data_IF_633457279957
#
_entry.id   IF_633457279957
#
_cell.length_a   1.000
_cell.length_b   1.000
_cell.length_c   1.000
_cell.angle_alpha   90.00
_cell.angle_beta   90.00
_cell.angle_gamma   90.00
#
_symmetry.space_group_name_H-M   'P 1'
#
loop_
_entity.id
_entity.type
_entity.pdbx_description
1 polymer ?
#
# COMPACT_ATOMS: atom_id res chain seq x y z
N UNK A 1 -12.59 16.38 -11.27
CA UNK A 1 -11.84 15.55 -10.54
C UNK A 1 -10.77 14.57 -11.15
N UNK A 2 -9.51 15.27 -11.47
CA UNK A 2 -8.63 14.09 -12.51
C UNK A 2 -8.36 12.56 -11.62
N UNK A 3 -7.62 11.59 -12.35
CA UNK A 3 -7.34 10.62 -11.70
C UNK A 3 -6.55 10.48 -10.35
N UNK A 4 -5.53 11.81 -10.49
CA UNK A 4 -4.33 11.70 -9.45
C UNK A 4 -5.07 12.80 -8.14
N UNK A 5 -5.65 13.25 -8.21
CA UNK A 5 -6.60 13.59 -7.21
C UNK A 5 -7.38 12.74 -6.12
N UNK A 6 -8.36 11.87 -7.34
CA UNK A 6 -8.56 10.65 -6.03
C UNK A 6 -7.42 9.58 -5.67
N UNK A 7 -6.31 9.89 -6.13
CA UNK A 7 -5.20 8.76 -5.53
C UNK A 7 -4.77 9.97 -4.36
N UNK A 8 -4.29 11.27 -4.49
CA UNK A 8 -3.87 12.16 -3.76
C UNK A 8 -4.95 12.08 -2.37
N UNK A 9 -6.12 11.98 -2.29
CA UNK A 9 -7.14 11.71 -1.07
C UNK A 9 -7.20 10.31 -0.51
N UNK A 10 -6.91 9.55 -1.36
CA UNK A 10 -6.51 8.37 -0.68
C UNK A 10 -5.66 8.25 -0.22
N UNK A 11 -4.28 8.47 -0.50
CA UNK A 11 -2.92 8.97 0.08
C UNK A 11 -3.03 9.50 1.53
N UNK A 12 -3.99 10.78 1.00
CA UNK A 12 -4.43 11.73 2.18
C UNK A 12 -5.08 10.88 3.74
N UNK A 13 -6.28 10.07 4.00
CA UNK A 13 -6.83 8.92 4.29
C UNK A 13 -5.61 7.95 4.89
N UNK A 14 -4.48 7.33 4.15
CA UNK A 14 -3.85 6.74 4.57
C UNK A 14 -2.76 7.58 5.78
N UNK A 15 -2.72 8.79 5.36
CA UNK A 15 -1.21 9.41 6.05
C UNK A 15 -2.23 9.38 7.38
N UNK A 16 -3.77 10.09 7.51
CA UNK A 16 -4.63 10.27 8.48
C UNK A 16 -4.28 9.43 9.36
N UNK A 17 -5.12 8.01 9.09
CA UNK A 17 -5.00 6.53 9.86
C UNK A 17 -3.50 6.46 10.14
N UNK A 18 -2.78 6.34 9.78
CA UNK A 18 -0.98 6.63 9.96
C UNK A 18 -0.82 7.35 10.91
N UNK A 19 -1.18 8.91 11.23
CA UNK A 19 -0.86 9.98 11.64
C UNK A 19 -1.25 9.58 13.55
N UNK A 20 -2.47 8.94 13.22
CA UNK A 20 -3.32 8.06 15.01
C UNK A 20 -2.56 7.23 15.38
N UNK A 21 -1.68 6.53 14.83
CA UNK A 21 -0.49 5.59 15.18
C UNK A 21 1.22 6.28 15.72
N UNK A 22 1.30 5.73 16.55
CA UNK A 22 2.84 5.42 16.80
C UNK A 22 3.98 5.04 15.75
N UNK A 23 3.00 4.45 14.78
CA UNK A 23 3.91 3.47 14.34
C UNK A 23 5.07 3.86 12.75
N UNK A 24 5.34 3.64 12.59
CA UNK A 24 6.17 3.61 11.49
C UNK A 24 6.22 2.93 10.25
N UNK A 25 6.27 3.34 9.18
CA UNK A 25 6.21 2.29 7.76
C UNK A 25 6.56 1.38 7.43
N UNK A 26 7.50 0.82 8.25
CA UNK A 26 8.52 -0.27 7.81
C UNK A 26 8.24 -1.05 9.06
N UNK A 27 7.10 -0.76 10.46
CA UNK A 27 6.89 -1.64 11.46
C UNK A 27 5.67 -1.96 10.35
N UNK A 28 4.77 -1.01 9.95
CA UNK A 28 3.73 -1.52 9.17
C UNK A 28 3.65 -2.26 7.57
N UNK A 29 4.94 -2.19 7.13
CA UNK A 29 5.28 -2.79 5.80
C UNK A 29 5.40 -4.68 6.17
N UNK A 30 6.39 -4.54 7.28
CA UNK A 30 7.12 -5.91 7.87
C UNK A 30 5.72 -6.66 8.24
N UNK A 31 4.73 -6.03 8.71
CA UNK A 31 3.74 -6.79 9.13
C UNK A 31 2.37 -7.35 8.47
N UNK A 32 2.43 -6.67 7.26
CA UNK A 32 1.39 -6.81 5.51
C UNK A 32 2.36 -7.47 5.26
N UNK A 33 3.58 -7.82 5.56
CA UNK A 33 4.50 -8.80 4.28
C UNK A 33 4.74 -8.27 3.09
N UNK A 34 5.13 -6.93 3.29
CA UNK A 34 5.30 -6.05 2.01
C UNK A 34 6.36 -4.99 2.39
N UNK A 35 7.09 -4.55 1.35
CA UNK A 35 8.34 -3.85 1.42
C UNK A 35 7.60 -2.15 1.64
N UNK A 36 8.22 -1.73 2.65
CA UNK A 36 8.22 -0.23 3.00
C UNK A 36 8.42 0.86 1.38
N UNK A 37 9.19 0.31 0.63
CA UNK A 37 9.18 1.29 -0.75
C UNK A 37 7.74 1.41 -1.45
N UNK A 38 6.99 0.13 -1.48
CA UNK A 38 5.92 -0.33 -2.11
C UNK A 38 4.92 0.44 -1.29
N UNK A 39 4.86 0.01 -0.07
CA UNK A 39 3.76 1.04 1.07
C UNK A 39 4.20 2.92 1.00
N UNK A 40 5.23 3.18 0.83
CA UNK A 40 5.58 4.44 0.77
C UNK A 40 4.88 5.35 -0.46
N UNK A 41 5.13 4.55 -2.02
CA UNK A 41 4.49 4.83 -3.16
C UNK A 41 2.86 4.81 -2.76
N UNK A 42 2.13 3.68 -2.18
CA UNK A 42 0.51 3.66 -2.13
C UNK A 42 0.28 5.07 -1.05
N UNK A 43 1.05 5.50 0.04
CA UNK A 43 0.99 6.77 0.87
C UNK A 43 1.56 8.50 0.16
N UNK A 44 2.29 7.60 -0.98
CA UNK A 44 2.66 9.05 -1.73
C UNK A 44 1.34 9.25 -2.80
N UNK A 45 0.42 8.32 -2.84
CA UNK A 45 -0.36 8.17 -4.20
C UNK A 45 0.73 7.55 -5.48
N UNK A 46 1.73 7.13 -5.83
CA UNK A 46 2.64 7.13 -7.16
C UNK A 46 2.22 5.64 -6.82
N UNK A 47 1.43 4.79 -6.38
CA UNK A 47 1.23 3.44 -6.73
C UNK A 47 -0.49 3.42 -6.16
N UNK A 48 -1.38 2.11 -6.73
CA UNK A 48 -2.69 2.45 -6.16
C UNK A 48 -2.63 0.57 -6.21
N UNK A 49 -2.83 -0.14 -5.36
CA UNK A 49 -2.78 -1.82 -5.63
C UNK A 49 -4.13 -2.21 -6.05
N UNK A 50 -3.93 -3.16 -6.79
CA UNK A 50 -5.24 -4.07 -7.38
C UNK A 50 -6.16 -4.58 -6.78
N UNK A 51 -5.60 -4.91 -5.28
CA UNK A 51 -6.53 -5.58 -4.29
C UNK A 51 -6.60 -4.72 -3.14
N UNK A 52 -7.65 -4.63 -2.33
CA UNK A 52 -7.73 -3.95 -1.18
C UNK A 52 -7.35 -4.75 -0.18
N UNK A 53 -7.04 -6.13 0.00
CA UNK A 53 -6.72 -6.91 1.37
C UNK A 53 -5.71 -6.69 2.28
N UNK A 54 -4.25 -5.84 1.53
CA UNK A 54 -3.55 -5.51 2.14
C UNK A 54 -3.94 -4.19 3.27
N UNK A 55 -4.90 -3.46 1.98
CA UNK A 55 -4.89 -1.82 2.30
C UNK A 55 -5.71 -1.86 3.67
N UNK A 56 -6.95 -2.65 4.28
CA UNK A 56 -8.05 -3.27 4.96
C UNK A 56 -7.05 -3.58 6.03
N UNK A 57 -6.10 -4.64 6.17
CA UNK A 57 -5.03 -4.85 6.76
C UNK A 57 -4.71 -4.03 7.80
N UNK A 58 -3.95 -2.93 6.60
CA UNK A 58 -3.59 -2.11 7.58
C UNK A 58 -3.99 -0.39 7.73
N UNK A 59 -5.69 -0.56 7.43
CA UNK A 59 -6.32 0.05 8.58
C UNK A 59 -6.56 -0.65 9.55
N UNK A 60 -6.86 -1.78 9.91
CA UNK A 60 -7.47 -2.64 10.76
C UNK A 60 -6.35 -2.57 11.66
N UNK A 61 -4.96 -2.50 11.21
CA UNK A 61 -4.02 -2.41 12.23
C UNK A 61 -3.54 -1.10 12.64
N UNK A 62 -4.15 0.13 12.03
CA UNK A 62 -4.36 1.27 12.89
C UNK A 62 -5.43 1.72 12.99
N UNK A 63 -6.47 0.69 13.91
CA UNK A 63 -7.52 1.05 14.20
C UNK A 63 -8.38 1.80 13.52
N UNK A 64 -8.98 1.78 12.29
CA UNK A 64 -9.51 2.30 11.73
C UNK A 64 -10.65 1.88 11.97
N UNK A 65 -11.76 2.33 12.20
CA UNK A 65 -13.19 2.06 12.16
C UNK A 65 -13.66 1.64 11.57
N UNK A 66 -14.90 0.82 11.33
CA UNK A 66 -15.59 0.20 10.03
C UNK A 66 -16.02 1.36 9.03
N UNK A 67 -16.56 2.54 9.42
CA UNK A 67 -16.58 3.69 8.12
C UNK A 67 -15.33 3.97 7.64
N UNK A 68 -14.26 4.46 8.22
CA UNK A 68 -13.13 4.84 8.19
C UNK A 68 -12.50 3.63 6.55
N UNK A 69 -13.01 2.04 7.01
CA UNK A 69 -12.24 1.70 6.00
C UNK A 69 -13.17 1.51 4.74
N UNK A 70 -14.78 1.62 5.04
CA UNK A 70 -15.68 2.17 3.85
C UNK A 70 -15.20 3.34 3.28
N UNK A 71 -15.11 4.26 3.38
CA UNK A 71 -14.78 5.51 2.64
C UNK A 71 -13.09 5.14 1.98
N UNK A 72 -12.24 4.22 2.47
CA UNK A 72 -11.15 3.97 1.79
C UNK A 72 -11.22 3.21 0.80
N UNK A 73 -11.98 2.15 0.97
CA UNK A 73 -12.52 1.56 -0.17
C UNK A 73 -13.36 2.43 -1.15
N UNK A 74 -13.97 3.34 -0.96
CA UNK A 74 -14.73 3.73 -1.88
C UNK A 74 -13.81 5.07 -2.66
N UNK A 75 -12.51 5.95 -1.94
CA UNK A 75 -11.76 6.16 -2.59
C UNK A 75 -10.37 5.69 -3.64
N UNK A 76 -10.38 3.76 -2.71
CA UNK A 76 -9.77 3.16 -3.53
C UNK A 76 -10.07 2.93 -4.95
N UNK A 77 -11.91 2.51 -5.19
CA UNK A 77 -12.36 1.67 -5.80
C UNK A 77 -12.14 2.98 -7.16
N UNK A 78 -12.73 4.80 -6.90
CA UNK A 78 -12.14 5.32 -7.76
C UNK A 78 -11.39 5.78 -8.55
N UNK A 79 -9.66 5.43 -7.07
CA UNK A 79 -8.36 5.74 -7.74
C UNK A 79 -8.04 4.50 -8.49
N UNK A 80 -8.57 3.44 -8.49
CA UNK A 80 -8.01 2.27 -9.20
C UNK A 80 -8.42 2.08 -10.65
N UNK A 81 -10.42 2.39 -10.66
CA UNK A 81 -10.74 2.79 -11.54
C UNK A 81 -10.10 3.48 -12.50
N UNK A 82 -9.62 4.83 -12.33
CA UNK A 82 -8.61 5.79 -13.13
C UNK A 82 -7.32 5.16 -13.26
N UNK A 83 -6.82 4.62 -12.61
CA UNK A 83 -5.35 4.15 -12.94
C UNK A 83 -5.39 2.87 -13.81
N UNK A 84 -6.32 2.04 -13.93
CA UNK A 84 -7.21 0.78 -14.68
C UNK A 84 -7.15 1.16 -16.43
N UNK A 85 -7.78 2.67 -16.45
CA UNK A 85 -7.63 3.18 -17.44
C UNK A 85 -6.10 3.67 -18.02
N UNK A 86 -5.65 2.43 -19.17
CA UNK A 86 -4.13 2.40 -19.47
C UNK A 86 -3.77 3.47 -20.49
N UNK A 87 -3.28 4.37 -20.08
CA UNK A 87 -2.19 5.41 -21.51
C UNK A 87 -1.01 4.53 -21.11
N UNK A 88 -0.18 3.58 -21.89
CA UNK A 88 0.32 2.18 -21.71
C UNK A 88 1.09 2.62 -20.92
N UNK A 89 1.67 1.10 -20.45
CA UNK A 89 2.95 0.92 -19.82
C UNK A 89 3.34 1.24 -18.22
N UNK A 90 2.61 0.77 -17.45
CA UNK A 90 3.03 0.59 -15.80
C UNK A 90 2.44 -0.59 -15.57
N UNK A 91 3.66 -1.79 -16.06
CA UNK A 91 3.63 -3.00 -15.30
C UNK A 91 3.39 -3.30 -13.68
N UNK A 92 2.35 -4.26 -13.52
CA UNK A 92 1.64 -4.50 -12.69
C UNK A 92 2.77 -5.03 -11.73
N UNK A 93 3.65 -4.00 -10.66
CA UNK A 93 4.01 -4.08 -9.36
C UNK A 93 3.45 -6.11 -8.69
N UNK A 94 3.81 -6.76 -9.52
CA UNK A 94 3.87 -8.16 -8.55
C UNK A 94 4.26 -8.07 -7.49
N UNK A 95 3.75 -8.63 -6.59
CA UNK A 95 4.24 -9.08 -4.93
C UNK A 95 4.75 -10.10 -5.22
N UNK A 96 6.26 -10.07 -5.64
CA UNK A 96 7.53 -10.85 -5.05
C UNK A 96 8.56 -10.19 -4.93
N UNK A 97 8.74 -10.24 -3.10
CA UNK A 97 10.21 -11.16 -2.54
C UNK A 97 9.56 -11.30 -1.32
N UNK A 98 9.36 -12.89 -1.44
CA UNK A 98 10.02 -13.95 -0.36
C UNK A 98 11.17 -13.49 0.21
N UNK A 99 11.64 -12.42 0.67
CA UNK A 99 13.24 -12.60 1.43
C UNK A 99 13.07 -13.25 2.31
N UNK A 100 13.66 -14.52 1.78
CA UNK A 100 14.15 -15.19 3.07
C UNK A 100 15.55 -15.50 3.25
N UNK A 101 15.86 -14.11 3.93
CA UNK A 101 17.37 -14.23 4.44
C UNK A 101 17.36 -15.59 5.49
N UNK A 102 18.20 -16.33 4.85
CA UNK A 102 19.26 -17.33 5.49
C UNK A 102 19.55 -18.57 5.04
N UNK A 103 20.60 -18.86 4.19
CA UNK A 103 22.21 -18.45 4.32
C UNK A 103 23.19 -19.17 3.60
N UNK A 104 24.19 -18.11 3.69
CA UNK A 104 25.53 -18.92 2.68
C UNK A 104 26.48 -18.04 3.84
N UNK A 105 27.81 -18.66 3.90
CA UNK A 105 28.59 -19.00 3.30
C UNK A 105 29.31 -20.08 3.02
N UNK A 106 29.54 -20.19 1.39
CA UNK A 106 30.78 -21.44 1.50
C UNK A 106 32.11 -21.31 1.86
N UNK A 107 32.74 -22.82 2.13
CA UNK A 107 34.20 -22.38 2.41
C UNK A 107 33.70 -24.22 2.68
N UNK A 108 34.73 -25.19 2.07
CA UNK A 108 36.12 -24.82 1.56
C UNK A 108 37.34 -25.82 1.84
N UNK A 109 37.42 -27.54 1.28
CA UNK A 109 37.99 -28.18 1.28
C UNK A 109 38.00 -29.42 0.85
#
# INVERSE_FOLDING_TARGET
>A
MTAQDEVGRFAALLRELKGRTDRSYGQLARRLGMNTSTLHRYCAGDAVPVDFAPLERFAALCGATPEERLDLHRLWLRAAEARRRPRGGATPATPQERDAAASTPHGGD
#
